data_IF_554856719560
#
_entry.id   IF_554856719560
#
_cell.length_a   1.000
_cell.length_b   1.000
_cell.length_c   1.000
_cell.angle_alpha   90.00
_cell.angle_beta   90.00
_cell.angle_gamma   90.00
#
_symmetry.space_group_name_H-M   'P 1'
#
loop_
_entity.id
_entity.type
_entity.pdbx_description
1 polymer ?
#
# COMPACT_ATOMS: atom_id res chain seq x y z
N UNK A 1 -14.55 -4.64 13.46
CA UNK A 1 -14.32 -5.54 12.13
C UNK A 1 -12.93 -5.03 11.35
N UNK A 2 -12.74 -6.21 10.99
CA UNK A 2 -11.04 -6.55 10.24
C UNK A 2 -11.15 -6.72 8.79
N UNK A 3 -11.18 -5.40 7.64
CA UNK A 3 -10.99 -5.42 6.45
C UNK A 3 -9.81 -6.05 6.07
N UNK A 4 -10.15 -6.69 5.18
CA UNK A 4 -8.80 -7.42 4.31
C UNK A 4 -8.89 -6.96 2.78
N UNK A 5 -8.35 -6.62 2.53
CA UNK A 5 -7.73 -5.98 0.59
C UNK A 5 -6.55 -6.98 0.15
N UNK A 6 -6.65 -6.91 -0.47
CA UNK A 6 -5.42 -7.38 -1.68
C UNK A 6 -4.64 -6.23 -1.81
N UNK A 7 -2.76 -6.70 -1.60
CA UNK A 7 -2.23 -5.38 -1.73
C UNK A 7 -1.15 -6.40 -2.90
N UNK A 8 -1.17 -5.58 -4.36
CA UNK A 8 -0.13 -6.04 -5.24
C UNK A 8 1.09 -5.40 -4.90
N UNK A 9 2.29 -5.83 -4.70
CA UNK A 9 3.69 -5.24 -5.02
C UNK A 9 4.43 -5.45 -6.35
N UNK A 10 4.52 -4.30 -6.53
CA UNK A 10 5.56 -4.54 -7.92
C UNK A 10 6.67 -4.32 -7.79
N UNK A 11 8.24 -5.18 -8.10
CA UNK A 11 9.33 -4.71 -8.04
C UNK A 11 9.79 -4.23 -9.58
N UNK A 12 10.30 -2.93 -9.13
CA UNK A 12 10.94 -1.86 -10.15
C UNK A 12 12.71 -2.20 -9.98
N UNK A 13 13.52 -1.09 -10.81
CA UNK A 13 15.12 -1.61 -10.60
C UNK A 13 15.47 -1.26 -9.70
N UNK A 14 15.22 -0.35 -8.74
CA UNK A 14 15.41 0.25 -7.24
C UNK A 14 14.40 1.04 -6.25
N UNK A 15 12.76 0.34 -6.64
CA UNK A 15 12.25 0.24 -5.70
C UNK A 15 11.21 -0.78 -5.72
N UNK A 16 10.14 -0.71 -4.97
CA UNK A 16 8.93 -1.36 -4.90
C UNK A 16 7.36 -0.62 -4.72
N UNK A 17 6.96 -0.55 -5.89
CA UNK A 17 5.08 -0.22 -5.68
C UNK A 17 3.90 -0.81 -5.40
N UNK A 18 3.73 -0.11 -4.28
CA UNK A 18 2.02 -1.35 -3.57
C UNK A 18 0.87 -0.50 -3.88
N UNK A 19 0.15 -1.11 -4.24
CA UNK A 19 -1.25 -0.88 -4.61
C UNK A 19 -2.60 -1.64 -4.54
N UNK A 20 -3.95 -1.15 -4.26
CA UNK A 20 -4.80 -1.83 -3.80
C UNK A 20 -5.74 -2.09 -5.05
N UNK A 21 -6.11 -2.86 -6.13
CA UNK A 21 -7.43 -2.75 -7.06
C UNK A 21 -8.19 -2.25 -6.64
N UNK A 22 -8.72 -2.81 -5.40
CA UNK A 22 -10.13 -2.91 -4.77
C UNK A 22 -10.14 -1.22 -4.11
N UNK A 23 -9.15 -0.51 -3.70
CA UNK A 23 -9.10 1.17 -3.30
C UNK A 23 -7.96 1.93 -3.74
N UNK A 24 -8.74 2.28 -4.76
CA UNK A 24 -7.78 3.63 -5.65
C UNK A 24 -6.97 4.47 -4.88
N UNK A 25 -7.37 5.12 -3.49
CA UNK A 25 -6.59 5.60 -2.29
C UNK A 25 -5.45 5.00 -1.97
N UNK A 26 -5.48 4.13 -1.84
CA UNK A 26 -4.16 3.15 -1.33
C UNK A 26 -3.27 2.58 -2.40
N UNK A 27 -1.63 3.86 -2.95
CA UNK A 27 -0.85 3.29 -3.00
C UNK A 27 -0.02 4.17 -2.91
N UNK A 28 1.26 3.30 -2.80
CA UNK A 28 2.72 3.49 -2.05
C UNK A 28 3.77 3.22 -2.57
N UNK A 29 5.15 3.94 -2.94
CA UNK A 29 6.37 3.48 -3.84
C UNK A 29 7.46 4.27 -1.95
N UNK A 30 8.11 2.51 -2.10
CA UNK A 30 9.20 2.71 -1.30
C UNK A 30 10.57 1.99 -1.74
N UNK A 31 11.79 2.10 -1.19
CA UNK A 31 12.99 1.17 -1.33
C UNK A 31 13.14 -0.26 -1.17
N UNK A 32 11.83 -0.43 -0.04
CA UNK A 32 11.70 -1.79 0.83
C UNK A 32 10.57 -2.38 0.57
N UNK A 33 9.87 -3.34 0.67
CA UNK A 33 8.60 -4.07 0.75
C UNK A 33 7.95 -3.92 1.63
N UNK A 34 9.06 -3.80 3.19
CA UNK A 34 8.42 -3.58 4.14
C UNK A 34 7.71 -2.11 4.90
N UNK A 35 8.74 -1.20 4.12
CA UNK A 35 8.20 0.12 4.07
C UNK A 35 6.82 0.50 3.21
N UNK A 36 6.76 -0.44 2.01
CA UNK A 36 5.72 -0.13 1.05
C UNK A 36 4.71 -0.72 1.96
N UNK A 37 4.76 -1.73 2.92
CA UNK A 37 3.32 -2.28 3.41
C UNK A 37 3.20 -1.64 4.65
N UNK A 38 3.88 -0.89 4.99
CA UNK A 38 3.90 -0.23 6.72
C UNK A 38 3.20 1.10 5.91
N UNK A 39 3.25 1.96 4.67
CA UNK A 39 2.96 2.89 4.14
C UNK A 39 0.90 2.89 3.77
N UNK A 40 1.08 1.50 3.24
CA UNK A 40 -0.39 0.97 2.64
C UNK A 40 -1.13 0.41 3.88
N UNK A 41 -0.58 0.47 4.58
CA UNK A 41 -1.33 -0.02 6.24
C UNK A 41 -1.69 1.40 6.95
N UNK A 42 -1.35 2.06 7.08
CA UNK A 42 -1.41 3.94 7.19
C UNK A 42 -2.24 4.57 6.08
N UNK A 43 -2.09 4.36 5.34
CA UNK A 43 -3.04 4.76 4.53
C UNK A 43 -3.95 4.02 4.04
N UNK A 44 -4.20 2.63 5.07
CA UNK A 44 -5.62 2.15 5.55
C UNK A 44 -6.44 2.75 6.73
N UNK A 45 -5.95 3.95 7.19
CA UNK A 45 -6.58 4.58 8.42
C UNK A 45 -7.33 5.44 6.95
N UNK A 46 -8.86 5.48 6.96
CA UNK A 46 -9.48 6.52 6.46
C UNK A 46 -9.08 7.86 7.41
N UNK A 47 -8.69 8.73 7.07
CA UNK A 47 -8.63 9.88 7.21
C UNK A 47 -10.56 10.51 7.12
N UNK A 48 -11.03 10.58 7.76
CA UNK A 48 -12.19 11.45 7.80
C UNK A 48 -12.09 12.41 8.50
N UNK A 49 -12.10 13.53 7.44
CA UNK A 49 -11.98 15.03 7.64
C UNK A 49 -12.82 15.13 7.87
#
# INVERSE_FOLDING_TARGET
>A
MTTKFLVIIEKSNNNHSAYSPDVLSYAATWKTVEKTLASIKEASVVKII
#
